data_IF_386754761250
#
_entry.id   IF_386754761250
#
_cell.length_a   1.000
_cell.length_b   1.000
_cell.length_c   1.000
_cell.angle_alpha   90.00
_cell.angle_beta   90.00
_cell.angle_gamma   90.00
#
_symmetry.space_group_name_H-M   'P 1'
#
loop_
_entity.id
_entity.type
_entity.pdbx_description
1 polymer ?
#
# COMPACT_ATOMS: atom_id res chain seq x y z
N UNK A 1 -36.19 42.21 7.06
CA UNK A 1 -35.70 40.99 8.41
C UNK A 1 -34.97 40.54 7.68
N UNK A 2 -33.91 40.18 7.81
CA UNK A 2 -32.22 39.90 7.48
C UNK A 2 -31.53 39.04 8.56
N UNK A 3 -31.65 37.54 8.18
CA UNK A 3 -31.83 36.26 8.96
C UNK A 3 -29.88 36.04 8.27
N UNK A 4 -29.10 36.01 9.51
CA UNK A 4 -27.67 35.92 9.54
C UNK A 4 -26.92 34.97 8.86
N UNK A 5 -26.00 34.80 8.02
CA UNK A 5 -25.27 33.77 7.35
C UNK A 5 -24.91 33.49 8.85
N UNK A 6 -25.40 32.13 9.08
CA UNK A 6 -23.96 30.61 9.95
C UNK A 6 -22.82 30.18 8.73
N UNK A 7 -21.74 31.00 9.10
CA UNK A 7 -20.30 30.43 9.38
C UNK A 7 -20.47 29.07 9.90
N UNK A 8 -20.65 27.78 9.55
CA UNK A 8 -19.84 26.71 9.46
C UNK A 8 -18.89 26.34 9.70
N UNK A 9 -18.17 26.87 11.23
CA UNK A 9 -16.84 26.12 10.85
C UNK A 9 -16.24 24.52 11.57
N UNK A 10 -16.43 23.61 10.05
CA UNK A 10 -16.13 22.08 10.33
C UNK A 10 -16.03 21.39 9.02
N UNK A 11 -13.98 22.14 8.78
CA UNK A 11 -13.47 21.72 7.73
C UNK A 11 -12.65 21.34 8.16
N UNK A 12 -12.05 20.42 9.36
CA UNK A 12 -11.07 19.84 9.59
C UNK A 12 -10.69 18.30 10.20
N UNK A 13 -10.72 17.71 8.52
CA UNK A 13 -10.61 16.46 8.44
C UNK A 13 -9.84 15.95 6.79
N UNK A 14 -8.99 16.65 6.58
CA UNK A 14 -8.55 16.16 5.18
C UNK A 14 -6.93 16.18 5.15
N UNK A 15 -5.88 15.67 6.29
CA UNK A 15 -4.77 15.43 6.30
C UNK A 15 -3.68 14.22 6.30
N UNK A 16 -4.76 13.42 7.01
CA UNK A 16 -4.22 11.94 7.26
C UNK A 16 -4.40 11.18 6.49
N UNK A 17 -5.54 11.09 5.00
CA UNK A 17 -5.50 10.68 3.88
C UNK A 17 -4.27 10.52 3.00
N UNK A 18 -4.07 11.77 3.07
CA UNK A 18 -2.46 12.10 1.97
C UNK A 18 -1.38 11.80 2.05
N UNK A 19 -0.91 11.47 3.08
CA UNK A 19 0.17 10.78 3.65
C UNK A 19 -0.10 8.90 3.44
N UNK A 20 -0.67 8.20 4.07
CA UNK A 20 -1.26 7.31 3.67
C UNK A 20 -1.62 6.91 2.20
N UNK A 21 -1.88 7.23 1.22
CA UNK A 21 -2.11 7.43 -0.21
C UNK A 21 -0.92 7.61 -1.34
N UNK A 22 0.18 8.88 -0.26
CA UNK A 22 1.04 8.98 -0.60
C UNK A 22 2.46 7.36 -0.50
N UNK A 23 2.26 6.97 0.65
CA UNK A 23 2.96 5.39 0.81
C UNK A 23 2.56 4.53 -0.13
N UNK A 24 1.13 4.21 -0.28
CA UNK A 24 0.69 3.29 -1.31
C UNK A 24 1.15 3.89 -2.60
N UNK A 25 1.31 4.88 -3.37
CA UNK A 25 1.78 5.00 -4.22
C UNK A 25 3.37 4.92 -4.62
N UNK A 26 3.98 5.29 -3.69
CA UNK A 26 5.70 4.70 -3.23
C UNK A 26 6.03 3.43 -3.49
N UNK A 27 4.88 2.73 -2.46
CA UNK A 27 5.42 1.32 -2.07
C UNK A 27 4.82 0.22 -3.65
N UNK A 28 3.51 1.20 -4.17
CA UNK A 28 3.23 -0.07 -5.67
C UNK A 28 4.23 0.63 -6.74
N UNK A 29 4.92 1.51 -6.49
CA UNK A 29 5.78 1.88 -7.59
C UNK A 29 7.22 0.88 -7.48
N UNK A 30 8.01 1.18 -6.34
CA UNK A 30 8.71 0.52 -5.96
C UNK A 30 8.57 -1.03 -5.99
N UNK A 31 7.38 -1.95 -5.84
CA UNK A 31 7.38 -3.23 -6.18
C UNK A 31 6.84 -3.74 -7.92
N UNK A 32 6.31 -2.52 -8.60
CA UNK A 32 6.25 -2.43 -10.15
C UNK A 32 7.97 -2.64 -10.87
N UNK A 33 8.88 -1.69 -10.08
CA UNK A 33 10.11 -1.32 -10.64
C UNK A 33 11.16 -3.28 -9.90
N UNK A 34 10.80 -3.04 -9.13
CA UNK A 34 11.59 -4.14 -8.72
C UNK A 34 10.95 -5.71 -9.17
N UNK A 35 10.32 -6.03 -9.91
CA UNK A 35 9.79 -7.20 -10.69
C UNK A 35 9.02 -8.17 -10.00
N UNK A 36 9.03 -7.33 -8.48
CA UNK A 36 7.84 -7.89 -7.56
C UNK A 36 6.56 -8.92 -8.29
N UNK A 37 6.29 -7.87 -8.81
CA UNK A 37 4.38 -8.24 -9.87
C UNK A 37 4.56 -9.07 -10.31
N UNK A 38 5.92 -9.61 -11.57
CA UNK A 38 5.94 -10.68 -12.06
C UNK A 38 6.44 -11.88 -11.18
N UNK A 39 7.37 -11.76 -9.96
CA UNK A 39 7.13 -13.15 -8.83
C UNK A 39 5.95 -13.17 -9.00
N UNK A 40 5.07 -12.32 -8.02
CA UNK A 40 3.92 -13.11 -7.96
C UNK A 40 2.66 -13.49 -9.20
N UNK A 41 2.65 -13.01 -9.83
CA UNK A 41 2.25 -13.89 -11.36
C UNK A 41 2.59 -15.09 -11.48
N UNK A 42 3.91 -15.43 -11.55
CA UNK A 42 4.49 -16.79 -11.84
C UNK A 42 4.04 -17.69 -10.11
N UNK A 43 3.90 -17.08 -9.26
CA UNK A 43 3.48 -17.70 -8.27
C UNK A 43 2.31 -18.21 -8.34
N UNK A 44 1.36 -17.39 -9.06
CA UNK A 44 0.25 -17.87 -9.56
C UNK A 44 -0.41 -18.86 -10.43
N UNK A 45 0.16 -18.37 -11.23
CA UNK A 45 0.72 -19.45 -12.31
C UNK A 45 1.19 -20.58 -12.15
N UNK A 46 1.79 -20.95 -11.32
CA UNK A 46 2.59 -22.18 -10.65
C UNK A 46 1.20 -22.78 -9.70
N UNK A 47 0.63 -22.26 -9.21
CA UNK A 47 -0.60 -23.05 -8.22
C UNK A 47 -1.45 -23.15 -9.21
N UNK A 48 -1.99 -22.61 -10.61
CA UNK A 48 -3.16 -23.20 -11.19
C UNK A 48 -2.35 -24.40 -12.00
N UNK A 49 -0.99 -23.89 -12.32
CA UNK A 49 0.16 -25.74 -12.92
C UNK A 49 -0.02 -26.79 -12.21
N UNK A 50 -0.31 -26.38 -10.93
CA UNK A 50 -0.32 -27.87 -10.43
C UNK A 50 -1.49 -28.07 -10.28
N UNK A 51 -2.20 -27.08 -9.78
CA UNK A 51 -4.18 -27.32 -9.68
C UNK A 51 -5.13 -26.08 -10.11
N UNK A 52 -5.44 -26.67 -11.28
CA UNK A 52 -5.86 -26.11 -12.29
C UNK A 52 -8.01 -25.80 -12.17
N UNK A 53 -8.17 -26.22 -11.09
CA UNK A 53 -9.49 -26.34 -10.12
C UNK A 53 -9.37 -25.26 -8.79
N UNK A 54 -8.32 -24.72 -8.71
CA UNK A 54 -8.28 -24.01 -7.25
C UNK A 54 -8.62 -22.74 -7.21
N UNK A 55 -9.71 -22.68 -6.21
CA UNK A 55 -10.69 -21.45 -6.18
C UNK A 55 -9.88 -20.65 -5.95
N UNK A 56 -10.21 -19.37 -7.00
CA UNK A 56 -9.14 -18.43 -7.14
C UNK A 56 -9.36 -17.29 -5.44
N UNK A 57 -10.44 -17.50 -4.59
CA UNK A 57 -10.55 -17.06 -3.20
C UNK A 57 -9.63 -17.23 -2.31
N UNK A 58 -9.43 -18.67 -2.50
CA UNK A 58 -8.12 -19.65 -1.32
C UNK A 58 -6.92 -18.69 -2.04
N UNK A 59 -6.59 -18.62 -4.02
CA UNK A 59 -5.67 -18.73 -4.22
C UNK A 59 -4.85 -17.33 -3.57
N UNK A 60 -5.38 -16.40 -3.44
CA UNK A 60 -4.49 -15.37 -2.73
C UNK A 60 -3.93 -15.40 -1.53
N UNK A 61 -4.82 -16.46 -0.20
CA UNK A 61 -4.51 -16.77 0.95
C UNK A 61 -3.34 -17.53 1.05
N UNK A 62 -3.24 -18.43 -0.26
CA UNK A 62 -1.89 -19.20 -0.78
C UNK A 62 -0.63 -18.68 -1.04
N UNK A 63 -0.92 -17.78 -1.71
CA UNK A 63 0.25 -16.84 -2.26
C UNK A 63 0.74 -15.68 -1.75
N UNK A 64 -0.47 -14.93 -0.88
CA UNK A 64 0.30 -14.39 0.55
C UNK A 64 1.87 -14.83 0.95
N UNK A 65 1.77 -16.12 1.82
CA UNK A 65 3.08 -16.02 2.23
C UNK A 65 4.50 -15.61 1.21
N UNK A 66 4.61 -16.55 0.49
CA UNK A 66 5.03 -16.90 -0.26
C UNK A 66 5.67 -15.41 -1.23
N UNK A 67 4.75 -14.66 -1.38
CA UNK A 67 4.64 -13.22 -2.03
C UNK A 67 5.19 -11.94 -1.34
N UNK A 68 4.70 -12.18 0.13
CA UNK A 68 5.20 -11.36 0.95
C UNK A 68 7.24 -11.87 1.90
N UNK A 69 7.21 -13.36 1.13
CA UNK A 69 8.59 -13.91 1.65
C UNK A 69 9.23 -12.71 0.25
N UNK A 70 8.92 -12.93 -0.76
CA UNK A 70 10.05 -12.30 -2.37
C UNK A 70 9.68 -10.67 -2.41
N UNK A 71 9.09 -10.15 -1.16
CA UNK A 71 9.92 -8.61 -1.43
C UNK A 71 11.28 -8.46 -1.12
N UNK A 72 11.48 -7.69 -2.14
CA UNK A 72 13.15 -7.67 -1.95
C UNK A 72 13.43 -6.42 -0.44
N UNK A 73 14.65 -6.64 -0.20
CA UNK A 73 14.87 -5.74 1.15
C UNK A 73 15.19 -4.30 0.83
N UNK A 74 15.29 -4.09 -0.25
CA UNK A 74 15.60 -1.97 -0.49
C UNK A 74 14.14 -1.82 -0.94
N UNK A 75 12.90 -2.61 -1.58
CA UNK A 75 11.64 -2.23 -1.06
C UNK A 75 11.18 -1.56 0.21
N UNK A 76 11.78 -2.70 0.85
CA UNK A 76 11.02 -2.91 2.64
C UNK A 76 11.76 -1.45 2.96
N UNK A 77 13.08 -1.30 2.75
CA UNK A 77 13.80 -0.18 3.60
C UNK A 77 13.10 1.01 3.02
N UNK A 78 12.76 1.08 1.47
CA UNK A 78 12.30 1.84 1.03
C UNK A 78 10.51 2.82 1.93
N UNK A 79 9.90 1.18 1.90
CA UNK A 79 8.72 1.96 2.61
C UNK A 79 8.53 2.24 4.44
N UNK A 80 9.61 1.25 4.76
CA UNK A 80 10.22 1.92 6.28
C UNK A 80 10.61 3.31 5.97
N UNK A 81 11.21 3.62 5.35
CA UNK A 81 11.54 4.82 5.46
C UNK A 81 10.88 6.20 5.00
N UNK A 82 9.45 5.60 4.22
CA UNK A 82 8.73 7.12 3.77
C UNK A 82 7.59 6.92 5.52
N UNK A 83 7.25 5.61 5.60
CA UNK A 83 6.62 5.46 7.11
C UNK A 83 7.14 6.52 8.52
N UNK A 84 8.82 6.16 8.56
CA UNK A 84 9.45 6.79 9.24
C UNK A 84 9.38 8.20 9.33
N UNK A 85 9.32 9.16 8.10
CA UNK A 85 9.42 10.40 7.57
C UNK A 85 7.41 10.75 7.88
N UNK A 86 6.83 9.17 7.94
CA UNK A 86 5.31 9.89 7.72
C UNK A 86 4.81 10.24 9.55
N UNK A 87 5.35 9.40 10.16
CA UNK A 87 4.94 9.29 11.71
C UNK A 87 5.74 10.08 12.78
N UNK A 88 7.55 10.64 12.07
CA UNK A 88 8.26 11.49 12.63
C UNK A 88 7.96 12.82 11.67
N UNK A 89 7.29 13.40 11.58
CA UNK A 89 7.85 14.89 10.88
C UNK A 89 8.61 15.67 11.79
N UNK A 90 9.96 15.77 11.59
CA UNK A 90 10.99 16.49 12.45
C UNK A 90 10.12 18.05 13.01
N UNK A 91 9.84 18.23 13.72
CA UNK A 91 9.27 19.71 14.65
C UNK A 91 10.73 20.24 14.59
N UNK A 92 11.26 21.09 12.93
CA UNK A 92 12.49 22.05 12.80
C UNK A 92 11.77 22.75 13.39
N UNK A 93 12.62 23.43 14.87
CA UNK A 93 12.81 24.70 15.12
C UNK A 93 12.43 25.82 14.58
#
# INVERSE_FOLDING_TARGET
MSTPIQENPSKQKGEQGCERDRLKFVARGCLEESGWVDVVQELCRAHLRTDPSFPLGSLAEAVRPAARAAVPDHVKATVLKVVRASICPTDDS
#
